data_IF_651193032529
#
_entry.id   IF_651193032529
#
_cell.length_a   1.000
_cell.length_b   1.000
_cell.length_c   1.000
_cell.angle_alpha   90.00
_cell.angle_beta   90.00
_cell.angle_gamma   90.00
#
_symmetry.space_group_name_H-M   'P 1'
#
loop_
_entity.id
_entity.type
_entity.pdbx_description
1 polymer ?
#
# COMPACT_ATOMS: atom_id res chain seq x y z
N UNK A 1 6.74 20.95 18.79
CA UNK A 1 6.41 20.16 19.49
C UNK A 1 5.15 20.05 19.42
N UNK A 2 4.57 19.24 18.29
CA UNK A 2 3.17 18.64 18.00
C UNK A 2 2.91 17.21 17.88
N UNK A 3 2.46 17.31 19.15
CA UNK A 3 2.31 15.83 19.33
C UNK A 3 1.35 14.83 18.10
N UNK A 4 1.60 14.58 16.95
CA UNK A 4 0.63 13.80 16.08
C UNK A 4 0.18 12.48 16.76
N UNK A 5 -1.53 12.46 17.30
CA UNK A 5 -2.29 11.42 17.45
C UNK A 5 -3.18 11.52 16.08
N UNK A 6 -2.80 10.66 14.95
CA UNK A 6 -3.82 10.67 14.31
C UNK A 6 -4.97 11.03 14.70
N UNK A 7 -6.31 11.46 14.12
CA UNK A 7 -7.87 11.41 14.71
C UNK A 7 -8.37 10.24 15.10
N UNK A 8 -8.23 9.28 15.95
CA UNK A 8 -8.72 8.14 15.99
C UNK A 8 -9.88 8.50 17.48
N UNK A 9 -9.77 9.70 17.84
CA UNK A 9 -10.39 9.86 19.41
C UNK A 9 -11.43 10.92 19.49
N UNK A 10 -11.98 11.17 18.19
CA UNK A 10 -12.55 12.19 18.14
C UNK A 10 -12.64 14.19 18.60
N UNK A 11 -11.12 13.87 18.25
CA UNK A 11 -10.74 15.26 18.63
C UNK A 11 -10.92 16.22 17.26
N UNK A 12 -11.62 16.95 17.42
CA UNK A 12 -11.78 18.11 16.42
C UNK A 12 -10.36 19.16 16.39
N UNK A 13 -9.83 19.10 15.19
CA UNK A 13 -8.49 20.46 15.13
C UNK A 13 -8.93 22.11 15.34
N UNK A 14 -7.88 22.60 16.04
CA UNK A 14 -8.28 24.10 16.20
C UNK A 14 -7.21 24.63 14.47
N UNK A 15 -7.85 25.61 13.65
CA UNK A 15 -7.11 26.22 12.75
C UNK A 15 -6.26 27.42 13.23
N UNK A 16 -5.14 28.23 12.79
CA UNK A 16 -4.22 29.04 13.24
C UNK A 16 -5.03 30.50 13.81
N UNK A 17 -7.17 30.34 13.26
CA UNK A 17 -7.79 31.42 13.77
C UNK A 17 -8.42 31.10 14.97
N UNK A 18 -8.00 29.84 15.67
CA UNK A 18 -8.39 29.63 17.16
C UNK A 18 -10.00 28.75 16.54
N UNK A 19 -10.22 28.48 15.31
CA UNK A 19 -11.67 27.83 14.92
C UNK A 19 -11.63 26.20 15.20
N UNK A 20 -12.49 25.91 15.81
CA UNK A 20 -13.25 24.19 16.22
C UNK A 20 -13.17 23.73 14.59
N UNK A 21 -12.28 23.09 13.83
CA UNK A 21 -12.60 22.41 12.79
C UNK A 21 -13.72 21.34 12.94
N UNK A 22 -14.56 20.74 11.82
CA UNK A 22 -15.28 20.10 12.00
C UNK A 22 -14.79 18.40 11.92
N UNK A 23 -15.24 17.09 12.48
CA UNK A 23 -14.28 15.79 12.40
C UNK A 23 -14.07 15.25 11.05
N UNK A 24 -14.77 15.69 9.66
CA UNK A 24 -14.42 15.07 8.74
C UNK A 24 -13.23 16.23 8.19
N UNK A 25 -13.28 17.69 8.20
CA UNK A 25 -12.15 18.81 8.03
C UNK A 25 -10.66 18.31 8.71
N UNK A 26 -10.87 18.22 10.55
CA UNK A 26 -9.96 17.76 11.15
C UNK A 26 -9.01 16.57 10.27
N UNK A 27 -9.91 15.53 10.08
CA UNK A 27 -9.38 14.21 9.44
C UNK A 27 -8.80 14.39 8.57
N UNK A 28 -9.28 15.04 7.29
CA UNK A 28 -8.63 15.42 5.91
C UNK A 28 -7.51 16.58 5.93
N UNK A 29 -7.27 17.60 6.75
CA UNK A 29 -6.04 18.02 7.34
C UNK A 29 -4.97 17.27 8.22
N UNK A 30 -5.60 16.21 8.59
CA UNK A 30 -4.32 15.84 9.42
C UNK A 30 -3.84 14.27 8.34
N UNK A 31 -4.51 13.44 7.73
CA UNK A 31 -4.33 12.85 6.44
C UNK A 31 -3.12 13.72 5.43
N UNK A 32 -3.51 14.82 5.42
CA UNK A 32 -2.92 15.63 4.20
C UNK A 32 -1.59 16.13 5.00
N UNK A 33 -1.43 16.91 6.02
CA UNK A 33 -0.28 16.91 7.26
C UNK A 33 0.72 15.72 7.09
N UNK A 34 0.19 14.38 7.32
CA UNK A 34 0.92 13.19 7.17
C UNK A 34 1.31 13.30 6.37
N UNK A 35 0.89 13.07 4.53
CA UNK A 35 1.37 12.87 3.49
C UNK A 35 2.78 13.93 3.39
N UNK A 36 2.08 15.32 3.57
CA UNK A 36 3.34 16.29 3.30
C UNK A 36 5.06 15.60 4.56
N UNK A 37 4.50 15.45 5.59
CA UNK A 37 4.98 15.27 6.50
C UNK A 37 6.06 14.15 6.63
N UNK A 38 5.28 13.05 6.61
CA UNK A 38 6.22 11.41 6.52
C UNK A 38 6.61 11.59 5.40
N UNK A 39 8.07 10.90 5.32
CA UNK A 39 8.89 10.55 3.94
C UNK A 39 10.09 9.07 4.39
N UNK A 40 10.46 8.96 2.92
CA UNK A 40 10.61 7.63 2.79
C UNK A 40 12.26 7.92 1.98
N UNK A 41 13.36 7.98 2.89
CA UNK A 41 14.28 8.37 2.07
C UNK A 41 14.79 9.35 1.58
N UNK A 42 13.96 10.99 1.71
CA UNK A 42 14.08 11.63 1.44
C UNK A 42 12.94 12.10 0.63
N UNK A 43 11.84 11.22 0.11
CA UNK A 43 10.77 11.19 -0.57
C UNK A 43 9.43 11.36 0.32
N UNK A 44 8.76 12.72 0.27
CA UNK A 44 7.56 12.41 1.09
C UNK A 44 6.74 11.80 0.42
N UNK A 45 5.42 11.44 1.20
CA UNK A 45 4.54 10.33 0.67
C UNK A 45 3.53 10.97 0.03
N UNK A 46 3.36 12.46 -0.38
CA UNK A 46 2.98 13.50 -1.05
C UNK A 46 4.10 13.43 -2.36
N UNK A 47 4.96 13.62 -2.37
CA UNK A 47 5.84 13.46 -3.77
C UNK A 47 5.17 11.87 -4.32
N UNK A 48 5.20 11.15 -3.50
CA UNK A 48 4.97 9.60 -3.71
C UNK A 48 3.81 9.82 -4.54
N UNK A 49 2.77 10.18 -4.03
CA UNK A 49 1.14 10.29 -4.61
C UNK A 49 1.55 10.95 -5.94
N UNK A 50 2.12 12.06 -5.81
CA UNK A 50 2.19 12.70 -7.31
C UNK A 50 3.22 12.01 -8.07
N UNK A 51 4.11 11.65 -8.11
CA UNK A 51 4.52 11.07 -8.54
C UNK A 51 3.93 9.71 -9.07
N UNK A 52 3.32 8.88 -8.46
CA UNK A 52 2.32 7.88 -9.10
C UNK A 52 1.59 8.37 -10.46
N UNK A 53 0.96 9.56 -10.35
CA UNK A 53 -0.40 10.01 -11.23
C UNK A 53 0.39 10.97 -12.29
N UNK A 54 1.56 11.58 -12.06
CA UNK A 54 2.40 11.75 -13.07
C UNK A 54 2.73 11.23 -14.59
N UNK A 55 2.40 11.65 -15.64
CA UNK A 55 3.22 11.24 -16.77
C UNK A 55 4.64 11.41 -16.81
N UNK A 56 5.44 9.75 -17.56
CA UNK A 56 6.85 10.12 -17.77
C UNK A 56 7.03 11.37 -18.06
N UNK A 57 8.50 11.88 -17.53
CA UNK A 57 8.80 12.84 -17.90
C UNK A 57 8.00 14.38 -17.20
N UNK A 58 6.67 14.22 -16.49
CA UNK A 58 6.35 15.56 -15.86
C UNK A 58 7.42 15.76 -14.88
N UNK A 59 6.76 17.18 -14.70
CA UNK A 59 7.83 17.72 -13.44
C UNK A 59 6.63 17.85 -12.28
N UNK A 60 7.08 16.87 -11.05
CA UNK A 60 6.56 16.81 -9.79
C UNK A 60 5.85 17.90 -9.37
N UNK A 61 6.99 18.92 -9.74
CA UNK A 61 6.45 20.37 -9.07
C UNK A 61 5.30 20.81 -9.49
N UNK A 62 4.97 20.39 -11.12
CA UNK A 62 3.81 21.22 -11.71
C UNK A 62 2.19 20.01 -11.66
N UNK A 63 2.92 18.97 -11.06
CA UNK A 63 2.03 17.73 -10.73
C UNK A 63 0.69 18.17 -10.29
N UNK A 64 -0.45 17.74 -10.98
CA UNK A 64 -1.89 17.89 -10.01
C UNK A 64 -3.04 16.82 -9.96
N UNK A 65 -3.58 16.70 -9.24
CA UNK A 65 -4.69 15.36 -9.17
C UNK A 65 -5.86 15.77 -9.13
N UNK A 66 -6.65 15.16 -9.55
CA UNK A 66 -8.04 15.49 -10.07
C UNK A 66 -8.76 15.23 -8.57
N UNK A 67 -9.73 15.70 -8.26
CA UNK A 67 -10.54 15.87 -6.97
C UNK A 67 -12.00 15.64 -7.91
N UNK A 68 -12.90 14.24 -7.51
CA UNK A 68 -13.99 13.83 -8.05
C UNK A 68 -15.45 14.27 -7.22
N UNK A 69 -15.28 14.58 -5.72
CA UNK A 69 -16.09 15.24 -4.84
C UNK A 69 -15.45 16.36 -3.95
N UNK A 70 -16.36 17.34 -4.11
CA UNK A 70 -15.87 18.58 -2.70
C UNK A 70 -16.46 18.57 -1.37
N UNK A 71 -15.51 17.95 -0.43
CA UNK A 71 -16.44 17.80 1.08
C UNK A 71 -16.93 18.80 1.40
N UNK A 72 -16.83 20.25 0.86
CA UNK A 72 -17.46 21.36 1.43
C UNK A 72 -18.75 21.80 1.19
N UNK A 73 -19.09 21.60 -0.28
CA UNK A 73 -20.20 21.88 -1.03
C UNK A 73 -20.67 20.67 -1.26
N UNK A 74 -20.24 19.53 -1.61
CA UNK A 74 -20.96 18.35 -1.95
C UNK A 74 -21.30 18.10 -3.69
N UNK A 75 -20.51 19.37 -4.29
CA UNK A 75 -20.11 19.27 -5.98
C UNK A 75 -19.85 17.48 -6.29
N UNK A 76 -20.09 16.83 -6.98
CA UNK A 76 -19.50 15.63 -7.54
C UNK A 76 -19.60 15.84 -8.84
N UNK A 77 -18.30 15.37 -9.21
CA UNK A 77 -17.83 15.38 -11.14
C UNK A 77 -17.77 14.33 -11.07
N UNK A 78 -18.64 12.85 -11.90
CA UNK A 78 -18.48 11.51 -12.51
C UNK A 78 -17.85 11.29 -13.48
N UNK A 79 -16.84 10.12 -13.06
CA UNK A 79 -15.81 9.42 -14.09
C UNK A 79 -14.66 10.34 -14.83
N UNK A 80 -13.91 10.69 -15.81
CA UNK A 80 -13.44 11.37 -16.12
C UNK A 80 -12.91 12.85 -16.12
N UNK A 81 -13.79 13.61 -15.39
CA UNK A 81 -14.36 14.84 -14.90
C UNK A 81 -13.94 15.39 -13.38
N UNK A 82 -13.69 16.01 -13.52
CA UNK A 82 -12.99 17.12 -11.77
C UNK A 82 -13.34 18.28 -11.63
N UNK A 83 -14.05 18.66 -9.91
CA UNK A 83 -14.71 19.52 -9.11
C UNK A 83 -13.40 20.79 -8.76
N UNK A 84 -12.19 20.06 -8.60
CA UNK A 84 -11.25 20.58 -9.08
C UNK A 84 -9.64 20.26 -8.99
N UNK A 85 -8.29 20.78 -9.12
CA UNK A 85 -7.28 19.90 -9.31
C UNK A 85 -6.41 20.07 -8.19
N UNK A 86 -5.48 19.31 -7.51
CA UNK A 86 -4.49 19.68 -6.40
C UNK A 86 -3.36 19.19 -6.44
N UNK A 87 -2.56 20.28 -6.06
CA UNK A 87 -1.09 19.75 -6.72
C UNK A 87 -0.46 19.96 -4.73
N UNK A 88 0.92 20.26 -4.94
CA UNK A 88 1.68 20.11 -3.92
C UNK A 88 1.41 21.38 -3.00
N UNK A 89 0.87 22.15 -3.15
CA UNK A 89 0.61 23.32 -2.76
C UNK A 89 -1.16 23.65 -2.91
N UNK A 90 -1.51 23.13 -2.52
CA UNK A 90 -3.61 22.77 -2.74
C UNK A 90 -3.56 22.76 -3.50
N UNK A 91 -5.58 23.13 -3.80
CA UNK A 91 -6.08 23.65 -4.84
C UNK A 91 -7.44 24.05 -4.46
N UNK A 92 -8.33 24.71 -5.25
CA UNK A 92 -9.80 24.95 -5.07
C UNK A 92 -10.67 24.18 -6.06
N UNK A 93 -11.68 24.33 -5.24
CA UNK A 93 -13.15 24.01 -5.52
C UNK A 93 -13.40 25.14 -6.54
N UNK A 94 -13.85 24.26 -8.13
CA UNK A 94 -14.80 25.16 -8.65
C UNK A 94 -16.06 25.83 -8.54
N UNK A 95 -16.66 25.31 -7.36
CA UNK A 95 -18.21 25.52 -7.65
C UNK A 95 -18.16 26.25 -6.43
N UNK A 96 -17.30 26.55 -5.26
CA UNK A 96 -17.36 26.97 -3.97
C UNK A 96 -15.81 27.50 -3.57
N UNK A 97 -15.14 27.63 -4.05
CA UNK A 97 -13.66 28.24 -3.81
C UNK A 97 -13.00 27.12 -2.39
N UNK A 98 -13.83 26.16 -2.22
CA UNK A 98 -12.91 25.53 -0.73
C UNK A 98 -11.42 25.20 -0.75
N UNK A 99 -10.92 25.41 -0.16
CA UNK A 99 -9.46 24.52 -0.34
C UNK A 99 -9.29 23.26 -0.27
N UNK A 100 -8.80 22.53 -1.08
CA UNK A 100 -8.72 21.20 -1.70
C UNK A 100 -7.06 20.91 -1.37
N UNK A 101 -7.22 19.40 -0.84
CA UNK A 101 -5.49 18.73 -0.42
C UNK A 101 -5.57 17.39 -1.40
N UNK A 102 -4.95 17.17 -1.04
CA UNK A 102 -4.17 15.50 -1.80
C UNK A 102 -4.59 14.77 -1.22
N UNK A 103 -4.77 14.83 0.08
CA UNK A 103 -6.17 14.03 1.15
C UNK A 103 -7.66 13.75 0.41
N UNK A 104 -8.50 14.90 -0.53
CA UNK A 104 -8.98 15.11 -1.23
C UNK A 104 -9.34 14.01 -2.53
N UNK A 105 -7.94 13.76 -2.85
CA UNK A 105 -7.69 12.97 -3.96
C UNK A 105 -7.68 11.84 -3.43
N UNK A 106 -7.32 11.20 -2.39
CA UNK A 106 -7.74 10.47 -1.49
C UNK A 106 -9.02 9.82 -1.58
N UNK A 107 -10.17 10.85 -1.18
CA UNK A 107 -11.33 10.63 -0.97
C UNK A 107 -11.28 9.94 0.96
N UNK A 108 -10.66 10.76 1.73
CA UNK A 108 -10.16 10.13 3.03
C UNK A 108 -11.48 10.53 3.93
N UNK A 109 -12.59 11.11 3.22
CA UNK A 109 -13.88 11.66 3.93
C UNK A 109 -14.57 10.98 3.51
N UNK A 110 -15.09 10.28 2.19
CA UNK A 110 -15.81 9.63 1.81
C UNK A 110 -15.45 8.09 2.54
N UNK A 111 -14.18 7.64 2.96
CA UNK A 111 -13.75 6.60 4.12
C UNK A 111 -14.53 6.57 5.15
N UNK A 112 -14.16 7.84 6.19
CA UNK A 112 -14.58 7.83 6.95
C UNK A 112 -16.07 7.66 7.11
N UNK A 113 -16.90 8.65 6.19
CA UNK A 113 -18.28 8.60 6.54
C UNK A 113 -18.73 7.19 5.97
N UNK A 114 -18.13 6.51 5.45
CA UNK A 114 -18.75 4.76 4.56
C UNK A 114 -18.01 3.69 5.64
N UNK A 115 -16.90 4.06 6.48
CA UNK A 115 -16.76 2.63 7.36
C UNK A 115 -16.24 3.27 8.61
N UNK A 116 -16.40 3.88 8.90
CA UNK A 116 -16.45 4.36 10.24
C UNK A 116 -14.76 3.92 10.65
N UNK A 117 -14.66 5.10 11.93
CA UNK A 117 -12.90 5.37 12.25
C UNK A 117 -11.75 4.24 12.11
N UNK A 118 -12.32 3.03 12.83
CA UNK A 118 -11.28 1.87 12.69
C UNK A 118 -10.99 1.46 11.42
N UNK A 119 -11.83 1.13 10.60
CA UNK A 119 -11.74 0.41 8.92
C UNK A 119 -11.05 1.70 7.99
N UNK A 120 -11.40 3.09 8.71
CA UNK A 120 -10.76 4.28 7.61
C UNK A 120 -8.83 4.29 8.07
N UNK A 121 -8.94 4.14 9.20
CA UNK A 121 -7.41 4.54 9.38
C UNK A 121 -6.79 3.02 9.07
N UNK A 122 -7.21 2.02 9.14
CA UNK A 122 -6.73 0.44 8.48
C UNK A 122 -6.77 0.92 7.00
N UNK A 123 -7.00 1.75 6.18
CA UNK A 123 -7.33 2.43 5.33
C UNK A 123 -6.01 3.76 4.84
N UNK A 124 -6.16 4.35 5.71
CA UNK A 124 -4.75 5.22 5.41
C UNK A 124 -3.42 4.68 5.84
N UNK A 125 -3.31 3.79 6.62
CA UNK A 125 -2.53 2.67 6.47
C UNK A 125 -1.93 1.71 5.59
N UNK A 126 -3.19 1.31 4.82
CA UNK A 126 -3.01 0.54 3.38
C UNK A 126 -2.15 1.62 2.28
N UNK A 127 -3.05 2.84 2.13
CA UNK A 127 -2.31 3.56 1.33
C UNK A 127 -0.79 4.43 1.27
N UNK A 128 -0.85 4.77 2.72
CA UNK A 128 0.31 4.91 3.06
C UNK A 128 1.52 3.93 3.36
N UNK A 129 1.37 3.01 3.29
CA UNK A 129 2.55 1.43 2.83
C UNK A 129 3.05 1.87 1.12
N UNK A 130 1.45 1.70 0.45
CA UNK A 130 1.62 1.93 -0.77
C UNK A 130 2.82 3.41 -1.46
N UNK A 131 2.39 3.89 -1.14
CA UNK A 131 3.38 5.13 -1.28
C UNK A 131 4.45 5.19 -0.65
N UNK A 132 4.93 4.41 0.65
CA UNK A 132 6.00 4.19 0.97
C UNK A 132 6.87 3.14 0.09
N UNK A 133 6.39 2.60 -0.68
CA UNK A 133 6.66 1.25 -1.42
C UNK A 133 7.28 1.76 -2.70
N UNK A 134 6.58 3.06 -3.09
CA UNK A 134 6.60 3.83 -4.61
C UNK A 134 8.18 4.96 -4.11
N UNK A 135 8.09 5.20 -2.78
CA UNK A 135 8.97 6.25 -2.50
C UNK A 135 10.45 5.33 -2.29
N UNK A 136 10.40 4.27 -1.89
CA UNK A 136 11.51 3.51 -1.37
C UNK A 136 11.74 3.09 -3.04
N UNK A 137 11.17 2.56 -3.92
CA UNK A 137 11.28 2.21 -5.41
C UNK A 137 12.09 3.36 -6.07
N UNK A 138 11.54 4.58 -5.95
CA UNK A 138 11.85 5.73 -6.49
C UNK A 138 13.57 6.34 -6.07
N UNK A 139 13.37 5.86 -4.66
CA UNK A 139 14.80 6.31 -4.09
C UNK A 139 16.17 5.66 -4.47
N UNK A 140 15.88 4.56 -4.44
CA UNK A 140 16.63 3.54 -5.13
C UNK A 140 16.75 3.58 -6.61
N UNK A 141 15.94 3.75 -7.93
CA UNK A 141 15.91 4.16 -8.82
C UNK A 141 16.97 5.37 -9.41
N UNK A 142 16.53 6.42 -8.20
CA UNK A 142 17.26 7.82 -8.18
C UNK A 142 18.87 7.93 -8.03
N UNK A 143 19.13 6.83 -7.65
CA UNK A 143 20.91 6.14 -6.81
C UNK A 143 21.42 5.57 -8.41
N UNK A 144 20.51 4.40 -9.52
CA UNK A 144 21.25 4.06 -10.39
C UNK A 144 19.82 3.04 -10.98
N UNK A 145 19.53 2.40 -12.05
CA UNK A 145 18.72 1.62 -12.76
C UNK A 145 19.74 0.53 -12.46
N UNK A 146 20.66 0.11 -12.79
CA UNK A 146 21.98 -0.84 -11.85
C UNK A 146 21.24 -1.38 -10.64
N UNK A 147 21.45 -0.15 -9.94
CA UNK A 147 21.37 -0.55 -7.99
C UNK A 147 19.88 -0.92 -8.03
N UNK A 148 18.67 -0.51 -8.52
CA UNK A 148 17.85 -0.97 -8.62
C UNK A 148 17.54 -2.68 -8.76
N UNK A 149 17.85 -2.98 -10.44
CA UNK A 149 18.12 -4.04 -10.74
C UNK A 149 18.53 -4.98 -9.90
N UNK A 150 19.47 -4.71 -9.02
CA UNK A 150 20.16 -5.52 -7.92
C UNK A 150 19.89 -5.43 -6.53
N UNK A 151 18.41 -4.45 -6.48
CA UNK A 151 17.87 -4.79 -5.14
C UNK A 151 17.03 -5.18 -4.62
N UNK A 152 16.87 -6.03 -3.70
CA UNK A 152 15.16 -6.77 -3.59
C UNK A 152 14.47 -6.13 -2.71
N UNK A 153 13.27 -5.77 -3.31
CA UNK A 153 12.21 -5.16 -1.69
C UNK A 153 11.37 -5.86 -1.81
N UNK A 154 10.72 -6.32 -0.45
CA UNK A 154 10.25 -7.33 0.62
C UNK A 154 9.00 -6.56 1.21
N UNK A 155 7.71 -6.55 0.52
CA UNK A 155 6.91 -6.40 1.60
C UNK A 155 6.12 -6.75 2.34
N UNK A 156 5.68 -6.49 3.39
CA UNK A 156 4.76 -7.67 4.54
C UNK A 156 3.50 -7.68 4.14
N UNK A 157 2.68 -8.30 3.38
CA UNK A 157 1.55 -8.54 3.12
C UNK A 157 1.62 -8.84 1.47
N UNK A 158 0.37 -8.81 0.71
CA UNK A 158 0.34 -8.92 -0.65
C UNK A 158 0.30 -7.46 -1.78
N UNK A 159 1.29 -7.27 -2.67
CA UNK A 159 1.18 -6.57 -3.34
C UNK A 159 -0.42 -6.01 -3.83
N UNK A 160 -1.10 -5.57 -2.94
CA UNK A 160 -2.59 -5.13 -3.34
C UNK A 160 -2.96 -3.92 -2.66
N UNK A 161 -3.68 -2.72 -2.89
CA UNK A 161 -4.78 -2.44 -2.29
C UNK A 161 -5.93 -2.51 -2.35
N UNK A 162 -6.50 -2.03 -1.28
CA UNK A 162 -7.84 -2.20 -0.60
C UNK A 162 -8.48 -0.90 -1.12
N UNK A 163 -8.02 0.53 -1.11
CA UNK A 163 -8.77 1.40 -2.03
C UNK A 163 -8.94 1.97 -3.41
N UNK A 164 -9.63 2.52 -3.61
CA UNK A 164 -10.34 2.34 -5.54
C UNK A 164 -9.44 2.23 -6.23
N UNK A 165 -9.40 1.23 -6.95
CA UNK A 165 -8.28 0.86 -8.46
C UNK A 165 -7.79 1.96 -8.63
N UNK A 166 -8.88 3.33 -9.28
CA UNK A 166 -8.53 4.13 -9.91
C UNK A 166 -7.40 4.99 -9.49
N UNK A 167 -7.39 5.44 -8.25
CA UNK A 167 -6.45 5.99 -7.00
C UNK A 167 -5.42 5.86 -6.78
N UNK A 168 -5.57 3.88 -6.86
CA UNK A 168 -4.00 3.23 -5.91
C UNK A 168 -3.55 2.52 -6.95
N UNK A 169 -4.57 1.22 -7.47
CA UNK A 169 -3.72 -0.02 -8.18
C UNK A 169 -3.59 0.38 -9.30
N UNK A 170 -4.31 1.05 -10.36
CA UNK A 170 -3.79 1.42 -11.30
C UNK A 170 -2.75 2.06 -11.66
N UNK A 171 -2.63 3.18 -10.82
CA UNK A 171 -1.38 4.12 -10.43
C UNK A 171 0.17 3.15 -10.39
N UNK A 172 -0.38 2.64 -9.32
CA UNK A 172 0.67 1.67 -8.82
C UNK A 172 0.78 0.70 -9.94
N UNK A 173 0.39 0.02 -11.16
CA UNK A 173 0.77 -0.79 -11.92
C UNK A 173 1.29 -0.07 -13.26
N UNK A 174 1.14 1.62 -13.32
CA UNK A 174 1.16 1.56 -14.27
C UNK A 174 2.97 2.59 -13.99
N UNK A 175 3.27 2.71 -13.15
CA UNK A 175 4.51 3.12 -12.13
C UNK A 175 5.50 2.02 -12.44
N UNK A 176 4.77 0.90 -11.89
CA UNK A 176 5.62 -0.51 -12.20
C UNK A 176 5.74 -1.00 -13.53
N UNK A 177 4.84 -0.84 -14.24
CA UNK A 177 5.33 -0.57 -15.84
C UNK A 177 6.25 0.06 -16.32
N UNK A 178 6.31 1.17 -15.99
CA UNK A 178 7.30 2.61 -16.34
C UNK A 178 8.59 1.90 -15.74
N UNK A 179 9.01 2.03 -14.52
CA UNK A 179 9.77 1.43 -13.90
C UNK A 179 10.37 -0.08 -14.95
N UNK A 180 9.65 -1.32 -15.02
CA UNK A 180 9.95 -2.62 -15.78
C UNK A 180 10.21 -1.90 -17.09
N UNK A 181 9.76 -1.16 -17.69
CA UNK A 181 10.10 -1.13 -19.41
C UNK A 181 11.98 -0.10 -19.24
N UNK A 182 11.80 0.59 -18.32
CA UNK A 182 13.51 1.40 -18.07
C UNK A 182 14.42 0.26 -17.85
N UNK A 183 14.31 -0.87 -17.01
CA UNK A 183 15.18 -1.78 -16.89
C UNK A 183 15.24 -2.59 -17.46
N UNK A 184 14.20 -3.17 -18.68
CA UNK A 184 14.34 -3.60 -19.94
C UNK A 184 15.27 -3.04 -21.07
N UNK A 185 14.71 -1.78 -21.29
CA UNK A 185 15.43 -0.78 -22.00
C UNK A 185 17.27 -0.58 -22.01
N UNK A 186 17.39 -0.62 -20.76
CA UNK A 186 18.81 -0.39 -20.16
C UNK A 186 18.81 -2.27 -20.09
N UNK A 187 18.69 -3.18 -20.30
CA UNK A 187 19.11 -4.36 -20.65
C UNK A 187 19.82 -5.14 -19.26
N UNK A 188 18.78 -4.60 -18.30
CA UNK A 188 19.50 -4.94 -17.00
C UNK A 188 18.13 -5.89 -16.50
N UNK A 189 18.26 -6.54 -15.54
CA UNK A 189 17.59 -7.46 -14.47
C UNK A 189 16.13 -6.99 -14.21
N UNK A 190 15.16 -7.55 -14.22
CA UNK A 190 13.78 -7.41 -14.06
C UNK A 190 13.88 -6.66 -12.40
N UNK A 191 13.16 -5.97 -11.82
CA UNK A 191 12.48 -5.19 -10.84
C UNK A 191 12.31 -6.77 -9.75
N UNK A 192 12.88 -6.74 -8.83
CA UNK A 192 12.90 -7.88 -7.37
C UNK A 192 12.08 -7.20 -6.37
N UNK A 193 10.83 -7.36 -6.46
CA UNK A 193 9.72 -6.76 -5.66
C UNK A 193 9.01 -8.24 -5.24
N UNK A 194 8.67 -8.60 -4.06
CA UNK A 194 7.89 -9.29 -3.28
C UNK A 194 7.19 -9.05 -2.28
N UNK A 195 5.60 -9.10 -2.85
CA UNK A 195 4.75 -9.36 -1.06
C UNK A 195 4.39 -10.47 -0.80
N UNK A 196 4.91 -10.69 0.51
CA UNK A 196 4.90 -12.49 1.30
C UNK A 196 3.73 -11.88 2.70
N UNK A 197 2.17 -12.87 2.25
CA UNK A 197 1.64 -13.06 2.59
C UNK A 197 1.69 -14.42 4.18
N UNK A 198 1.44 -13.20 5.59
CA UNK A 198 1.77 -14.83 6.77
C UNK A 198 0.12 -14.85 7.15
N UNK A 199 -0.56 -14.22 6.95
CA UNK A 199 -2.41 -14.74 7.13
C UNK A 199 -3.25 -14.23 6.45
N UNK A 200 -4.59 -14.82 6.17
CA UNK A 200 -5.71 -14.87 5.49
C UNK A 200 -5.51 -15.87 4.33
N UNK A 201 -7.06 -16.29 4.00
CA UNK A 201 -7.15 -17.17 3.30
C UNK A 201 -6.64 -17.96 2.45
N UNK A 202 -6.01 -17.41 1.40
CA UNK A 202 -4.72 -17.63 0.62
C UNK A 202 -3.58 -18.57 1.27
N UNK A 203 -3.25 -17.98 2.62
CA UNK A 203 -2.49 -18.84 3.52
C UNK A 203 -2.50 -19.88 3.91
N UNK A 204 -4.19 -20.08 4.51
CA UNK A 204 -4.45 -21.02 5.42
C UNK A 204 -4.96 -22.03 3.88
N UNK A 205 -5.61 -21.69 2.61
CA UNK A 205 -5.58 -22.62 1.65
C UNK A 205 -3.84 -22.78 1.07
N UNK A 206 -2.96 -22.58 1.13
CA UNK A 206 -1.67 -23.21 0.80
C UNK A 206 -1.25 -24.08 1.48
N UNK A 207 -1.49 -23.88 3.09
CA UNK A 207 -1.12 -24.87 3.88
C UNK A 207 -1.94 -25.94 4.28
N UNK A 208 -3.27 -25.98 3.40
CA UNK A 208 -3.69 -27.33 3.38
C UNK A 208 -3.54 -27.81 2.04
N UNK A 209 -2.90 -27.55 0.90
CA UNK A 209 -2.63 -28.08 -0.25
C UNK A 209 -0.84 -28.04 -0.42
N UNK A 210 0.06 -27.99 0.85
CA UNK A 210 1.09 -27.88 0.78
C UNK A 210 2.20 -29.14 0.61
N UNK A 211 1.32 -30.33 0.96
CA UNK A 211 1.62 -31.77 0.44
C UNK A 211 1.45 -32.11 -0.96
N UNK A 212 0.46 -31.60 -1.74
CA UNK A 212 0.41 -31.47 -3.04
C UNK A 212 1.37 -30.56 -3.82
N UNK A 213 2.45 -30.47 -3.36
CA UNK A 213 3.46 -29.39 -4.26
C UNK A 213 4.83 -29.49 -3.56
N UNK A 214 5.83 -30.47 -4.34
CA UNK A 214 7.32 -30.71 -4.21
C UNK A 214 8.23 -29.82 -3.49
N UNK A 215 9.18 -30.33 -2.48
CA UNK A 215 9.84 -29.09 -1.82
C UNK A 215 10.67 -28.44 -3.17
N UNK A 216 11.21 -26.90 -3.22
CA UNK A 216 11.62 -26.28 -3.82
C UNK A 216 10.59 -26.09 -5.12
N UNK A 217 9.32 -26.27 -4.91
CA UNK A 217 8.29 -25.86 -6.33
C UNK A 217 7.59 -25.09 -6.22
N UNK A 218 6.50 -24.01 -6.75
CA UNK A 218 6.23 -23.48 -7.25
C UNK A 218 4.87 -23.57 -8.05
N UNK A 219 3.56 -23.38 -7.33
CA UNK A 219 2.14 -23.31 -7.74
C UNK A 219 2.08 -22.07 -7.95
N UNK A 220 1.59 -22.22 -9.60
CA UNK A 220 0.63 -21.13 -10.20
C UNK A 220 -0.36 -21.30 -9.35
N UNK A 221 -1.40 -20.02 -9.16
CA UNK A 221 -2.52 -19.89 -8.93
C UNK A 221 -3.70 -19.32 -10.14
N UNK A 222 -3.96 -20.66 -11.41
CA UNK A 222 -4.83 -19.89 -12.42
C UNK A 222 -6.15 -18.70 -11.36
N UNK A 223 -6.82 -18.15 -12.10
CA UNK A 223 -8.11 -17.48 -11.87
C UNK A 223 -8.93 -18.24 -11.54
N UNK A 224 -9.40 -19.21 -12.13
CA UNK A 224 -10.38 -20.27 -11.86
C UNK A 224 -9.96 -21.03 -10.78
N UNK A 225 -9.02 -21.54 -10.26
CA UNK A 225 -8.46 -22.08 -9.57
C UNK A 225 -8.73 -21.43 -8.17
N UNK A 226 -8.51 -19.95 -7.88
CA UNK A 226 -8.50 -19.03 -7.12
C UNK A 226 -10.24 -18.77 -7.05
N UNK A 227 -10.99 -19.11 -8.02
CA UNK A 227 -12.77 -18.68 -7.77
C UNK A 227 -12.98 -20.22 -7.14
N UNK A 228 -12.73 -20.69 -8.04
CA UNK A 228 -13.23 -22.51 -7.34
C UNK A 228 -12.83 -22.25 -5.76
N UNK A 229 -11.57 -22.92 -5.62
CA UNK A 229 -11.07 -23.73 -4.30
C UNK A 229 -10.71 -22.25 -3.02
N UNK A 230 -9.97 -21.09 -3.69
CA UNK A 230 -10.05 -20.57 -2.65
C UNK A 230 -11.17 -19.89 -2.07
N UNK A 231 -12.04 -19.25 -3.24
CA UNK A 231 -12.52 -18.08 -2.39
C UNK A 231 -14.21 -18.68 -2.60
N UNK A 232 -14.38 -19.64 -3.11
CA UNK A 232 -15.65 -20.13 -3.42
C UNK A 232 -16.52 -19.25 -4.51
N UNK A 233 -16.06 -18.12 -5.27
CA UNK A 233 -16.51 -17.66 -6.11
C UNK A 233 -16.67 -18.24 -7.83
N UNK A 234 -17.36 -19.32 -7.88
CA UNK A 234 -17.55 -20.02 -8.93
C UNK A 234 -18.86 -19.60 -9.63
N UNK A 235 -18.55 -19.01 -10.56
CA UNK A 235 -19.45 -18.37 -11.53
C UNK A 235 -19.79 -16.86 -11.85
N UNK A 236 -18.85 -16.31 -11.02
CA UNK A 236 -19.12 -14.62 -10.63
C UNK A 236 -18.51 -13.89 -11.59
N UNK A 237 -19.72 -12.80 -12.18
CA UNK A 237 -18.59 -12.45 -13.02
C UNK A 237 -17.15 -11.30 -12.86
N UNK A 238 -16.60 -10.89 -13.64
CA UNK A 238 -15.32 -10.25 -13.03
C UNK A 238 -14.07 -10.95 -12.84
N UNK A 239 -12.82 -10.13 -13.03
CA UNK A 239 -11.69 -11.01 -13.01
C UNK A 239 -11.35 -10.42 -11.58
N UNK A 240 -10.74 -11.60 -10.76
CA UNK A 240 -10.59 -11.82 -9.36
C UNK A 240 -8.89 -11.17 -9.57
N UNK A 241 -9.01 -10.06 -8.38
CA UNK A 241 -7.77 -9.37 -8.14
C UNK A 241 -7.29 -8.26 -8.78
N UNK A 242 -8.19 -8.06 -10.57
CA UNK A 242 -7.76 -6.79 -11.22
C UNK A 242 -8.21 -5.41 -10.30
N UNK A 243 -8.65 -5.14 -9.70
CA UNK A 243 -8.87 -3.55 -9.03
C UNK A 243 -8.43 -3.86 -7.90
N UNK A 244 -7.83 -4.72 -7.11
CA UNK A 244 -7.15 -4.65 -5.60
C UNK A 244 -5.65 -5.04 -5.64
N UNK A 245 -4.74 -5.73 -6.83
CA UNK A 245 -4.09 -6.06 -6.99
C UNK A 245 -2.88 -5.42 -7.52
N UNK A 246 -1.73 -5.44 -7.75
CA UNK A 246 -0.54 -5.27 -8.49
C UNK A 246 0.40 -6.00 -8.62
N UNK A 247 0.29 -6.98 -8.26
CA UNK A 247 1.29 -8.38 -8.31
C UNK A 247 -0.04 -9.74 -8.41
N UNK A 248 0.37 -10.40 -8.99
CA UNK A 248 0.23 -12.26 -9.24
C UNK A 248 0.96 -12.99 -7.90
N UNK A 249 -0.52 -13.61 -7.71
CA UNK A 249 0.14 -14.94 -6.18
C UNK A 249 0.34 -15.80 -6.67
N UNK A 250 1.76 -16.70 -5.98
CA UNK A 250 1.95 -18.01 -6.43
C UNK A 250 2.10 -18.44 -4.93
N UNK A 251 2.20 -20.06 -4.99
CA UNK A 251 2.35 -20.75 -3.45
C UNK A 251 4.09 -21.51 -4.20
N UNK A 252 4.51 -21.01 -2.94
CA UNK A 252 6.31 -21.63 -2.98
C UNK A 252 6.42 -22.76 -2.39
N UNK A 253 6.78 -23.71 -2.37
CA UNK A 253 6.80 -24.80 -1.17
C UNK A 253 8.73 -24.65 -1.11
N UNK A 254 8.83 -24.50 -0.07
CA UNK A 254 10.49 -24.05 -0.05
C UNK A 254 11.17 -25.56 0.34
N UNK A 255 12.60 -25.79 0.03
CA UNK A 255 13.45 -26.72 0.50
C UNK A 255 13.36 -27.33 1.84
N UNK A 256 13.05 -26.56 2.73
CA UNK A 256 12.83 -27.20 4.00
C UNK A 256 11.65 -27.33 4.58
N UNK A 257 10.22 -27.19 3.39
CA UNK A 257 9.07 -27.92 3.87
C UNK A 257 8.20 -27.06 4.55
N UNK A 258 8.74 -25.43 4.70
CA UNK A 258 7.19 -24.69 4.73
C UNK A 258 6.68 -23.80 3.39
N UNK A 259 5.69 -23.76 3.24
CA UNK A 259 4.92 -22.67 2.06
C UNK A 259 5.39 -21.14 2.28
N UNK A 260 5.15 -20.84 1.03
CA UNK A 260 5.35 -19.25 1.12
C UNK A 260 3.96 -18.67 0.10
N UNK A 261 3.33 -18.06 0.63
CA UNK A 261 2.14 -17.21 -0.25
C UNK A 261 3.30 -15.70 -0.68
N UNK A 262 3.41 -15.83 -1.57
CA UNK A 262 3.77 -14.75 -2.50
C UNK A 262 3.36 -14.24 -3.52
N UNK A 263 3.50 -12.59 -3.82
CA UNK A 263 2.86 -12.08 -4.57
C UNK A 263 3.88 -11.13 -5.76
N UNK A 264 3.97 -11.39 -7.15
CA UNK A 264 5.10 -11.01 -7.54
C UNK A 264 4.48 -9.93 -8.88
N UNK A 265 5.11 -8.62 -9.12
CA UNK A 265 4.68 -8.07 -9.90
C UNK A 265 5.03 -8.42 -11.67
N UNK A 266 4.08 -8.57 -12.42
CA UNK A 266 3.81 -9.03 -13.68
C UNK A 266 5.28 -8.23 -15.22
N UNK A 267 6.02 -8.63 -15.65
CA UNK A 267 6.73 -7.76 -16.83
C UNK A 267 5.87 -6.24 -17.44
N UNK A 268 6.88 -5.87 -18.00
CA UNK A 268 6.60 -4.11 -18.60
C UNK A 268 5.03 -4.86 -19.94
N UNK A 269 3.83 -4.10 -20.08
CA UNK A 269 2.92 -4.76 -20.92
C UNK A 269 2.15 -5.63 -20.49
N UNK A 270 2.32 -6.42 -19.11
CA UNK A 270 1.22 -7.52 -18.65
C UNK A 270 0.82 -7.04 -17.26
N UNK A 271 -0.59 -6.73 -17.28
CA UNK A 271 -1.26 -6.70 -15.76
C UNK A 271 -1.75 -7.76 -15.39
N UNK A 272 -1.01 -8.29 -14.27
CA UNK A 272 -0.79 -9.41 -13.08
C UNK A 272 -2.52 -10.01 -13.30
N UNK A 273 -3.58 -9.45 -13.84
CA UNK A 273 -4.83 -9.74 -13.19
C UNK A 273 -5.98 -9.29 -14.43
N UNK A 274 -5.59 -10.02 -15.58
CA UNK A 274 -6.41 -9.77 -16.88
C UNK A 274 -7.57 -10.98 -17.20
N UNK A 275 -8.04 -10.80 -18.27
CA UNK A 275 -8.76 -11.92 -18.78
C UNK A 275 -7.70 -12.03 -20.44
N UNK A 276 -6.61 -11.87 -20.63
CA UNK A 276 -5.88 -11.99 -21.48
C UNK A 276 -5.17 -13.52 -20.86
N UNK A 277 -4.80 -14.59 -21.23
CA UNK A 277 -4.11 -15.62 -21.24
C UNK A 277 -2.61 -15.57 -20.53
N UNK A 278 -2.00 -14.47 -21.56
CA UNK A 278 -0.39 -13.52 -21.09
C UNK A 278 -0.44 -13.91 -19.38
N UNK A 279 -1.31 -12.86 -19.06
CA UNK A 279 -1.08 -12.54 -17.50
C UNK A 279 -1.16 -13.80 -16.54
N UNK A 280 -1.07 -15.07 -17.11
CA UNK A 280 -0.81 -16.15 -16.46
C UNK A 280 0.53 -17.07 -16.63
N UNK A 281 1.09 -16.57 -18.07
CA UNK A 281 2.22 -17.63 -18.61
C UNK A 281 3.46 -17.07 -17.45
N UNK A 282 4.38 -18.22 -17.27
CA UNK A 282 5.87 -18.15 -16.53
C UNK A 282 6.36 -16.66 -17.05
N UNK A 283 6.30 -16.85 -18.05
CA UNK A 283 6.97 -15.24 -19.19
C UNK A 283 7.06 -14.22 -18.66
N UNK A 284 5.56 -14.14 -18.08
CA UNK A 284 5.21 -12.74 -17.75
C UNK A 284 5.82 -12.37 -16.15
N UNK A 285 6.24 -13.74 -15.21
CA UNK A 285 7.20 -13.53 -14.14
C UNK A 285 8.26 -13.47 -13.96
N UNK A 286 9.26 -12.73 -15.01
CA UNK A 286 10.58 -13.10 -15.15
C UNK A 286 11.58 -13.09 -13.74
N UNK A 287 10.87 -12.41 -12.54
CA UNK A 287 11.71 -11.82 -11.85
C UNK A 287 10.97 -13.17 -10.44
N UNK A 288 10.33 -14.07 -10.73
CA UNK A 288 9.68 -14.99 -9.89
C UNK A 288 11.12 -15.79 -9.64
N UNK A 289 11.70 -16.61 -10.43
CA UNK A 289 13.12 -17.19 -9.72
C UNK A 289 14.02 -16.93 -9.13
N UNK A 290 14.56 -15.72 -9.42
CA UNK A 290 15.06 -14.90 -8.58
C UNK A 290 14.55 -14.65 -7.08
N UNK A 291 13.63 -13.72 -7.18
CA UNK A 291 13.26 -14.00 -5.82
C UNK A 291 12.79 -15.33 -5.07
N UNK A 292 12.20 -16.05 -5.42
CA UNK A 292 11.89 -16.99 -4.50
C UNK A 292 13.34 -17.98 -4.00
N UNK A 293 14.83 -18.01 -4.69
CA UNK A 293 16.24 -18.23 -4.68
C UNK A 293 16.88 -17.28 -3.48
N UNK A 294 15.88 -15.92 -3.79
CA UNK A 294 16.78 -14.67 -2.24
C UNK A 294 15.51 -15.40 -1.33
N UNK A 295 14.16 -15.37 -1.39
CA UNK A 295 13.68 -16.10 0.27
C UNK A 295 14.13 -17.26 0.62
N UNK A 296 14.73 -18.06 -0.58
CA UNK A 296 15.03 -19.70 0.41
C UNK A 296 16.55 -18.89 1.16
N UNK A 297 17.54 -18.44 0.62
CA UNK A 297 18.61 -17.39 1.34
C UNK A 297 18.27 -16.55 2.64
N UNK A 298 16.99 -15.67 2.31
CA UNK A 298 16.60 -15.10 3.66
C UNK A 298 15.88 -15.45 4.70
N UNK A 299 15.55 -17.04 4.86
CA UNK A 299 14.68 -17.72 5.56
C UNK A 299 15.65 -17.33 7.22
N UNK A 300 14.29 -16.86 7.81
CA UNK A 300 14.51 -16.93 9.30
C UNK A 300 14.49 -17.96 10.46
N UNK A 301 15.25 -18.61 10.56
CA UNK A 301 15.64 -19.73 11.62
C UNK A 301 14.34 -19.59 13.14
N UNK A 302 14.14 -18.07 13.35
CA UNK A 302 13.19 -18.36 14.45
C UNK A 302 11.79 -18.26 14.94
N UNK A 303 11.60 -18.43 13.56
CA UNK A 303 9.80 -17.89 13.22
C UNK A 303 9.67 -19.09 11.63
N UNK A 304 8.64 -20.04 12.20
CA UNK A 304 8.14 -20.86 10.82
C UNK A 304 7.84 -20.19 9.86
N UNK A 305 8.28 -20.32 8.49
CA UNK A 305 8.07 -19.56 7.75
C UNK A 305 7.98 -18.03 7.14
N UNK A 306 9.03 -17.70 8.21
CA UNK A 306 8.99 -16.41 8.45
C UNK A 306 10.41 -15.79 7.55
N UNK A 307 10.97 -14.89 7.01
CA UNK A 307 11.81 -14.15 5.97
C UNK A 307 12.85 -12.85 7.17
N UNK A 308 13.53 -13.01 7.03
CA UNK A 308 15.25 -12.37 8.29
C UNK A 308 14.56 -11.01 8.11
N UNK A 309 14.29 -10.04 6.86
CA UNK A 309 14.21 -8.51 6.45
C UNK A 309 12.40 -8.19 7.25
N UNK A 310 11.63 -9.10 7.45
CA UNK A 310 10.26 -8.66 7.57
C UNK A 310 10.34 -8.91 9.34
N UNK A 311 11.08 -10.25 9.81
CA UNK A 311 11.24 -10.21 11.37
C UNK A 311 11.88 -8.74 11.67
N UNK A 312 13.07 -8.30 11.18
CA UNK A 312 13.78 -7.09 11.42
C UNK A 312 13.02 -6.17 11.61
N UNK A 313 12.32 -6.16 10.26
CA UNK A 313 10.77 -4.98 10.42
C UNK A 313 10.21 -4.86 11.65
N UNK A 314 9.59 -6.29 11.71
CA UNK A 314 8.82 -6.23 12.70
C UNK A 314 9.43 -5.83 14.42
N UNK A 315 10.36 -6.57 14.65
CA UNK A 315 11.50 -6.39 15.69
C UNK A 315 11.48 -4.76 15.80
N UNK A 316 11.91 -4.04 14.93
CA UNK A 316 12.24 -2.35 15.11
C UNK A 316 10.76 -1.58 15.33
N UNK A 317 9.46 -2.09 14.40
CA UNK A 317 8.68 -1.58 14.56
C UNK A 317 8.11 -1.39 15.89
N UNK A 318 7.81 -2.58 16.29
CA UNK A 318 7.24 -3.28 18.06
C UNK A 318 8.41 -2.11 19.02
N UNK A 319 9.77 -2.05 18.59
CA UNK A 319 10.26 -1.10 19.48
C UNK A 319 9.85 0.49 19.51
N UNK A 320 9.97 0.66 18.35
CA UNK A 320 9.47 2.10 18.29
C UNK A 320 7.85 2.24 19.11
N UNK A 321 6.87 1.13 18.52
CA UNK A 321 5.18 1.22 19.15
C UNK A 321 5.77 1.23 20.33
N UNK A 322 6.47 0.58 21.18
CA UNK A 322 6.49 0.66 22.17
C UNK A 322 6.84 1.53 23.16
N UNK A 323 7.81 2.08 22.68
CA UNK A 323 8.47 4.01 22.95
C UNK A 323 7.73 5.06 23.06
N UNK A 324 7.00 4.38 21.87
CA UNK A 324 5.47 5.91 21.54
C UNK A 324 4.57 5.80 22.52
N UNK A 325 4.11 4.34 22.97
CA UNK A 325 2.80 4.24 23.82
C UNK A 325 3.65 4.34 25.35
N UNK A 326 4.79 4.62 25.91
CA UNK A 326 5.33 4.98 26.66
C UNK A 326 5.32 6.53 26.69
N UNK A 327 5.81 7.39 25.66
CA UNK A 327 5.33 8.63 25.89
C UNK A 327 4.26 9.05 25.50
N UNK A 328 2.75 8.44 25.12
CA UNK A 328 1.77 8.84 25.32
C UNK A 328 0.95 8.49 26.61
N UNK A 329 1.35 7.67 27.43
CA UNK A 329 1.70 7.72 29.01
C UNK A 329 1.93 8.79 29.81
N UNK A 330 3.37 9.25 29.23
CA UNK A 330 4.12 10.21 29.98
C UNK A 330 3.18 11.46 30.02
N UNK A 331 2.68 11.94 28.86
CA UNK A 331 1.74 13.18 28.19
C UNK A 331 0.72 12.93 29.29
N UNK A 332 -0.31 11.95 28.89
CA UNK A 332 -1.73 11.27 30.16
C UNK A 332 -1.39 11.90 31.57
N UNK A 333 -0.02 11.50 31.81
CA UNK A 333 0.29 11.88 33.65
C UNK A 333 0.47 13.03 33.79
N UNK A 334 1.49 13.77 33.02
CA UNK A 334 1.27 15.11 33.10
C UNK A 334 0.48 15.90 32.38
N UNK A 335 -0.44 15.91 31.86
CA UNK A 335 -2.01 16.51 31.55
C UNK A 335 -3.25 16.15 32.19
N UNK A 336 -2.87 15.36 34.06
CA UNK A 336 -3.94 14.77 34.29
C UNK A 336 -4.93 14.26 34.07
N UNK A 337 -4.97 13.73 32.60
CA UNK A 337 -6.25 12.99 32.05
C UNK A 337 -6.40 11.58 32.76
N UNK A 338 -7.45 11.38 33.45
CA UNK A 338 -7.74 9.96 34.27
C UNK A 338 -7.79 9.10 33.52
N UNK A 339 -6.83 7.56 34.59
CA UNK A 339 -7.14 6.55 33.74
C UNK A 339 -8.15 5.81 33.06
N UNK A 340 -9.65 6.13 33.24
CA UNK A 340 -10.71 5.69 32.95
C UNK A 340 -11.00 5.71 31.30
N UNK A 341 -10.19 6.62 30.20
CA UNK A 341 -10.46 5.95 28.78
C UNK A 341 -9.02 4.99 28.88
N UNK A 342 -9.35 3.66 28.78
CA UNK A 342 -9.10 2.77 28.52
C UNK A 342 -9.09 2.40 26.75
N UNK A 343 -7.97 2.89 26.10
CA UNK A 343 -7.73 2.34 24.71
C UNK A 343 -7.41 0.91 24.80
N UNK A 344 -8.07 -0.13 24.66
CA UNK A 344 -7.77 -1.53 24.84
C UNK A 344 -7.36 -1.34 23.09
N UNK A 345 -6.38 -1.20 23.06
CA UNK A 345 -5.66 -1.96 21.43
C UNK A 345 -5.18 -3.35 22.02
N UNK A 346 -6.23 -4.44 21.95
CA UNK A 346 -5.91 -5.94 21.79
C UNK A 346 -4.70 -5.92 21.15
N UNK A 347 -3.47 -6.43 21.50
CA UNK A 347 -2.47 -7.11 20.87
C UNK A 347 -2.68 -8.74 20.20
N UNK A 348 -3.06 -8.69 19.02
CA UNK A 348 -3.51 -9.92 18.76
C UNK A 348 -2.26 -10.59 17.95
N UNK A 349 -1.67 -11.12 18.69
CA UNK A 349 -0.48 -12.29 18.42
C UNK A 349 -0.72 -13.27 19.63
N UNK A 350 -1.28 -14.52 19.37
CA UNK A 350 -0.88 -15.69 20.29
C UNK A 350 -1.07 -16.97 19.19
#
# INVERSE_FOLDING_TARGET
>A
MISYALPGVGLSSVDDTGRVMGTAESWRVACDSMLAECSVAGISLADALLLLHASPGDDIEDASLRVGSCPECGAYAPGAEAIGFVGRHGGGCRSCGAVLLLADHLGVDDLLATYGRENALNLVMDFTERLALVATIESVRRRGLDVLAETAIVVDGPLSALWTSERMVRPILAYLDDVSTELERAGLGPLLLVGVEKTGQDVEHAAVVSELIEPGHVMKLPTDYIGTHVTGRTGRPGVYGKDNFYGRRFFYRRRDGHILVVTVPARAGVAPWSTNAVSEQWNSYPSLATTLGLLEELRSDRFEGAIQPLVWAHQESSLALSASQALARLSQDQLGIEQNTRLRIKGAWS
#
